data_IF_494923544215
#
_entry.id   IF_494923544215
#
_cell.length_a   1.000
_cell.length_b   1.000
_cell.length_c   1.000
_cell.angle_alpha   90.00
_cell.angle_beta   90.00
_cell.angle_gamma   90.00
#
_symmetry.space_group_name_H-M   'P 1'
#
loop_
_entity.id
_entity.type
_entity.pdbx_description
1 polymer ?
#
# COMPACT_ATOMS: atom_id res chain seq x y z
N UNK A 1 -22.28 11.10 -14.39
CA UNK A 1 -21.38 10.89 -14.82
C UNK A 1 -21.29 10.06 -15.38
N UNK A 2 -21.26 10.00 -16.87
CA UNK A 2 -20.44 8.71 -17.56
C UNK A 2 -19.16 8.39 -17.99
N UNK A 3 -18.11 8.09 -16.96
CA UNK A 3 -17.28 7.54 -17.15
C UNK A 3 -16.57 6.23 -17.47
N UNK A 4 -15.75 6.19 -18.33
CA UNK A 4 -15.10 4.82 -18.69
C UNK A 4 -13.42 4.58 -17.98
N UNK A 5 -12.96 5.40 -17.46
CA UNK A 5 -12.25 6.21 -16.78
C UNK A 5 -12.15 6.92 -15.82
N UNK A 6 -11.22 6.82 -14.81
CA UNK A 6 -10.97 7.76 -13.36
C UNK A 6 -9.42 7.70 -13.17
N UNK A 7 -9.07 8.71 -12.39
CA UNK A 7 -7.33 8.77 -11.22
C UNK A 7 -7.50 9.68 -10.51
N UNK A 8 -7.14 9.40 -9.29
CA UNK A 8 -6.96 10.49 -8.22
C UNK A 8 -5.00 10.55 -8.10
N UNK A 9 -4.54 11.35 -7.18
CA UNK A 9 -3.61 11.62 -6.58
C UNK A 9 -3.81 12.22 -5.64
N UNK A 10 -3.68 11.33 -4.03
CA UNK A 10 -3.45 11.70 -2.97
C UNK A 10 -1.99 12.61 -2.61
N UNK A 11 -2.34 13.76 -2.46
CA UNK A 11 -0.91 14.25 -1.65
C UNK A 11 -0.84 13.89 -0.67
N UNK A 12 1.20 13.96 -0.01
CA UNK A 12 1.29 13.73 1.15
C UNK A 12 0.21 14.48 2.09
N UNK A 13 0.51 13.63 3.34
CA UNK A 13 -0.38 14.13 4.48
C UNK A 13 0.18 15.72 5.01
N UNK A 14 1.36 15.99 5.03
CA UNK A 14 1.83 16.96 5.00
C UNK A 14 2.27 18.18 4.29
N UNK A 15 1.66 18.07 2.99
CA UNK A 15 1.45 18.76 2.02
C UNK A 15 0.26 19.57 2.24
N UNK A 16 0.82 21.13 1.74
CA UNK A 16 -0.07 22.40 1.56
C UNK A 16 -0.62 22.19 0.45
N UNK A 17 -0.81 21.27 -0.43
CA UNK A 17 -1.17 20.83 -2.50
C UNK A 17 -2.60 20.41 -1.90
N UNK A 18 -3.26 20.46 -3.35
CA UNK A 18 -4.70 19.59 -3.18
C UNK A 18 -4.41 17.99 -4.03
N UNK A 19 -5.29 17.34 -3.18
CA UNK A 19 -5.74 15.85 -3.92
C UNK A 19 -6.31 16.58 -5.03
N UNK A 20 -5.89 15.55 -5.99
CA UNK A 20 -6.77 15.44 -7.90
C UNK A 20 -7.33 14.19 -7.71
N UNK A 21 -8.62 14.71 -8.77
CA UNK A 21 -9.65 13.50 -9.01
C UNK A 21 -9.71 13.93 -10.63
N UNK A 22 -9.21 12.83 -11.70
CA UNK A 22 -9.77 13.59 -13.00
C UNK A 22 -10.69 12.33 -13.57
N UNK A 23 -11.58 13.06 -14.58
CA UNK A 23 -12.65 11.54 -15.25
C UNK A 23 -12.01 11.70 -16.46
N UNK A 24 -12.32 10.49 -17.13
CA UNK A 24 -11.81 9.99 -18.69
C UNK A 24 -10.55 10.17 -19.10
N UNK A 25 -9.89 10.42 -17.96
CA UNK A 25 -7.65 10.44 -17.91
C UNK A 25 -7.09 9.01 -18.19
N UNK A 26 -6.41 9.48 -19.32
CA UNK A 26 -5.85 8.02 -19.46
C UNK A 26 -4.69 7.32 -18.27
N UNK A 27 -4.25 6.24 -18.88
CA UNK A 27 -2.92 5.91 -18.23
C UNK A 27 -2.22 6.22 -18.24
N UNK A 28 -0.69 6.65 -17.28
CA UNK A 28 0.30 7.24 -17.56
C UNK A 28 1.19 6.06 -18.11
N UNK A 29 2.18 6.89 -19.14
CA UNK A 29 3.05 4.97 -19.91
C UNK A 29 4.13 4.93 -18.84
N UNK A 30 4.58 5.30 -17.99
CA UNK A 30 5.23 5.03 -16.58
C UNK A 30 4.59 4.30 -15.37
N UNK A 31 3.33 3.81 -15.92
CA UNK A 31 2.65 3.42 -14.41
C UNK A 31 2.63 1.54 -14.50
N UNK A 32 3.00 0.98 -13.35
CA UNK A 32 2.51 -0.37 -13.18
C UNK A 32 1.10 -0.64 -13.13
N UNK A 33 0.92 -1.12 -14.16
CA UNK A 33 0.36 -1.64 -14.63
C UNK A 33 -0.58 -3.12 -13.74
N UNK A 34 -1.40 -3.14 -12.97
CA UNK A 34 -2.08 -4.22 -12.26
C UNK A 34 -3.75 -4.96 -13.07
N UNK A 35 -4.47 -5.77 -12.75
CA UNK A 35 -5.43 -6.67 -13.18
C UNK A 35 -6.44 -5.67 -12.32
N UNK A 36 -7.52 -5.11 -12.89
CA UNK A 36 -8.93 -5.40 -11.87
C UNK A 36 -9.40 -5.46 -12.21
N UNK A 37 -9.60 -6.84 -10.85
CA UNK A 37 -10.65 -7.53 -10.79
C UNK A 37 -11.91 -6.75 -9.72
N UNK A 38 -13.24 -8.45 -10.12
CA UNK A 38 -14.44 -8.06 -9.55
C UNK A 38 -14.90 -9.28 -8.48
N UNK A 39 -15.36 -8.68 -7.62
CA UNK A 39 -15.99 -9.89 -6.97
C UNK A 39 -17.10 -10.30 -6.92
N UNK A 40 -17.58 -11.90 -6.69
CA UNK A 40 -19.13 -12.16 -7.03
C UNK A 40 -20.05 -12.41 -5.73
N UNK A 41 -19.20 -11.82 -4.61
CA UNK A 41 -19.61 -11.51 -3.28
C UNK A 41 -19.65 -10.09 -3.07
N UNK A 42 -18.79 -9.19 -3.15
CA UNK A 42 -18.84 -7.66 -3.01
C UNK A 42 -18.59 -7.38 -4.50
N UNK A 43 -19.78 -6.41 -5.37
CA UNK A 43 -18.87 -5.87 -6.15
C UNK A 43 -18.81 -4.89 -6.18
N UNK A 44 -19.13 -4.27 -5.20
CA UNK A 44 -18.95 -2.66 -4.98
C UNK A 44 -17.32 -2.01 -4.97
N UNK A 45 -16.28 -2.35 -4.59
CA UNK A 45 -15.26 -2.67 -4.11
C UNK A 45 -14.18 -2.54 -5.50
N UNK A 46 -12.88 -2.08 -5.75
CA UNK A 46 -11.81 -2.08 -6.43
C UNK A 46 -10.86 -3.06 -6.27
N UNK A 47 -10.99 -4.15 -6.74
CA UNK A 47 -9.96 -5.52 -6.21
C UNK A 47 -8.80 -4.91 -7.08
N UNK A 48 -7.78 -5.19 -6.85
CA UNK A 48 -6.72 -5.12 -7.98
C UNK A 48 -5.34 -6.74 -7.46
N UNK A 49 -4.84 -6.89 -8.13
CA UNK A 49 -3.93 -8.41 -8.26
C UNK A 49 -2.35 -8.14 -7.90
N UNK A 50 -2.99 -8.08 -6.39
CA UNK A 50 -1.44 -7.69 -5.23
C UNK A 50 -1.14 -9.10 -4.71
N UNK A 51 0.40 -9.62 -5.33
CA UNK A 51 0.83 -10.76 -5.47
C UNK A 51 1.79 -11.09 -4.42
N UNK A 52 2.78 -9.83 -3.78
CA UNK A 52 3.77 -10.02 -2.77
C UNK A 52 3.97 -8.74 -2.16
N UNK A 53 4.61 -8.68 -1.64
CA UNK A 53 6.19 -7.44 -1.10
C UNK A 53 7.29 -8.01 -1.26
N UNK A 54 8.50 -6.85 -1.53
CA UNK A 54 9.96 -6.84 -1.22
C UNK A 54 10.03 -5.45 -0.13
N UNK A 55 11.20 -6.20 1.00
CA UNK A 55 11.96 -5.26 1.95
C UNK A 55 13.39 -5.53 1.43
N UNK A 56 13.96 -4.64 1.46
CA UNK A 56 15.18 -3.97 0.70
C UNK A 56 15.85 -5.28 -0.77
N UNK A 57 15.12 -4.94 -1.38
CA UNK A 57 15.05 -5.98 -2.54
C UNK A 57 14.98 -7.60 -2.29
N UNK A 58 14.56 -7.98 -1.15
CA UNK A 58 14.27 -9.23 -0.73
C UNK A 58 13.12 -9.38 -0.49
N UNK A 59 12.26 -10.37 -1.75
CA UNK A 59 10.86 -10.83 -1.19
C UNK A 59 10.64 -11.44 -0.29
N UNK A 60 9.55 -11.29 0.57
CA UNK A 60 8.87 -11.57 1.69
C UNK A 60 8.24 -12.87 1.51
N UNK A 61 8.60 -13.95 1.81
CA UNK A 61 7.89 -15.23 2.18
C UNK A 61 6.61 -15.43 2.58
N UNK A 62 5.89 -15.50 1.38
CA UNK A 62 4.37 -15.86 2.03
C UNK A 62 3.62 -16.87 0.92
N UNK A 63 2.61 -17.43 1.94
CA UNK A 63 2.02 -18.57 1.11
C UNK A 63 1.37 -18.14 -0.40
N UNK A 64 1.74 -19.00 -1.05
CA UNK A 64 1.06 -18.52 -2.74
C UNK A 64 -0.60 -18.50 -2.57
N UNK A 65 -0.83 -17.67 -3.26
CA UNK A 65 -2.34 -17.55 -3.26
C UNK A 65 -3.26 -16.85 -2.10
N UNK A 66 -1.97 -16.42 -1.08
CA UNK A 66 -2.69 -15.43 -0.05
C UNK A 66 -3.77 -14.44 -0.11
N UNK A 67 -3.23 -13.61 -1.54
CA UNK A 67 -3.90 -12.88 -1.85
C UNK A 67 -5.08 -12.94 -2.99
N UNK A 68 -4.92 -14.19 -2.92
CA UNK A 68 -6.37 -14.44 -4.14
C UNK A 68 -7.64 -13.91 -4.01
N UNK A 69 -8.26 -13.88 -4.72
CA UNK A 69 -9.83 -14.34 -4.36
C UNK A 69 -10.28 -15.41 -4.89
N UNK A 70 -10.78 -16.35 -4.28
CA UNK A 70 -11.99 -17.58 -4.33
C UNK A 70 -13.11 -17.47 -5.08
N UNK A 71 -12.83 -18.87 -5.73
CA UNK A 71 -14.29 -18.74 -6.93
C UNK A 71 -16.02 -18.21 -6.11
N UNK A 72 -15.75 -18.25 -5.09
CA UNK A 72 -17.21 -17.97 -3.90
C UNK A 72 -17.29 -16.05 -3.79
N UNK A 73 -15.78 -15.66 -4.27
CA UNK A 73 -14.96 -14.08 -4.21
C UNK A 73 -14.69 -13.56 -2.63
N UNK A 74 -14.53 -14.51 -2.18
CA UNK A 74 -13.99 -13.86 -0.64
C UNK A 74 -12.42 -14.11 -0.77
N UNK A 75 -11.33 -13.18 -0.46
CA UNK A 75 -10.30 -12.84 -0.40
C UNK A 75 -10.30 -11.75 -1.24
N UNK A 76 -9.04 -11.56 -1.78
CA UNK A 76 -8.36 -10.47 -2.57
C UNK A 76 -7.80 -9.45 -2.04
N UNK A 77 -7.15 -8.61 -2.73
CA UNK A 77 -7.41 -6.87 -2.05
C UNK A 77 -7.66 -6.12 -2.92
N UNK A 78 -8.44 -4.87 -1.82
CA UNK A 78 -8.91 -3.97 -2.43
C UNK A 78 -7.99 -2.88 -2.02
N UNK A 79 -7.70 -1.32 -3.51
CA UNK A 79 -7.41 -0.19 -3.40
C UNK A 79 -8.49 0.62 -2.48
N UNK A 80 -8.07 1.71 -1.21
CA UNK A 80 -9.38 2.31 -0.73
C UNK A 80 -8.81 3.15 -0.02
N UNK A 81 -9.33 4.60 -0.48
CA UNK A 81 -8.72 5.70 -0.52
C UNK A 81 -9.46 6.14 1.31
N UNK A 82 -10.41 5.38 1.32
CA UNK A 82 -10.81 6.06 2.85
C UNK A 82 -10.92 4.87 4.28
N UNK A 83 -9.59 4.01 4.04
CA UNK A 83 -8.58 3.14 5.12
C UNK A 83 -7.96 3.72 5.06
N UNK A 84 -6.79 4.82 6.21
CA UNK A 84 -6.06 5.11 6.71
C UNK A 84 -4.83 4.11 6.18
N UNK A 85 -4.25 3.22 6.57
CA UNK A 85 -3.47 2.47 6.49
C UNK A 85 -3.83 1.30 5.67
N UNK A 86 -2.43 0.79 5.14
CA UNK A 86 -2.80 -0.98 4.64
C UNK A 86 -3.28 -1.90 5.62
N UNK A 87 -4.14 -2.56 5.22
CA UNK A 87 -4.38 -3.72 5.68
C UNK A 87 -3.98 -5.47 5.45
N UNK A 88 -3.23 -5.84 6.24
CA UNK A 88 -2.98 -6.80 5.28
C UNK A 88 -3.99 -8.26 6.34
N UNK A 89 -4.28 -9.27 6.07
CA UNK A 89 -4.44 -10.91 6.45
C UNK A 89 -3.13 -11.22 7.35
N UNK A 90 -3.48 -11.26 8.46
CA UNK A 90 -2.33 -11.44 9.79
C UNK A 90 -0.96 -11.82 9.32
N UNK A 91 -1.26 -13.54 8.70
CA UNK A 91 0.43 -14.21 7.87
C UNK A 91 0.76 -12.95 7.09
N UNK A 92 0.32 -12.66 6.12
CA UNK A 92 1.10 -11.45 4.91
C UNK A 92 1.23 -10.53 5.98
N UNK A 93 0.64 -9.65 6.58
CA UNK A 93 1.38 -8.72 7.82
C UNK A 93 2.86 -9.10 8.30
N UNK A 94 2.20 -9.81 9.64
CA UNK A 94 3.85 -10.76 10.42
C UNK A 94 4.67 -10.75 9.45
N UNK A 95 4.73 -11.62 8.17
CA UNK A 95 6.05 -11.93 7.45
C UNK A 95 6.38 -10.41 6.93
N UNK A 96 5.58 -9.37 6.31
CA UNK A 96 6.31 -7.97 5.90
C UNK A 96 6.63 -7.39 6.97
N UNK A 97 6.71 -7.32 8.10
CA UNK A 97 6.34 -6.28 9.60
C UNK A 97 7.85 -7.69 10.22
N UNK A 98 7.98 -9.00 9.70
CA UNK A 98 9.10 -9.26 10.76
C UNK A 98 10.48 -9.02 9.39
N UNK A 99 10.11 -9.00 8.01
CA UNK A 99 10.94 -8.49 7.16
C UNK A 99 11.49 -7.57 7.31
N UNK A 100 10.59 -6.83 7.67
CA UNK A 100 11.42 -5.21 7.84
C UNK A 100 12.08 -4.94 9.12
N UNK A 101 11.54 -5.40 10.30
CA UNK A 101 12.32 -5.30 11.68
C UNK A 101 13.66 -6.14 11.47
N UNK A 102 13.83 -6.81 10.59
CA UNK A 102 14.87 -7.54 10.81
C UNK A 102 16.03 -6.74 9.59
N UNK A 103 15.43 -5.83 8.89
CA UNK A 103 16.86 -5.00 8.44
C UNK A 103 16.89 -3.67 8.84
N UNK A 104 16.06 -3.28 10.12
CA UNK A 104 15.70 -1.72 11.04
C UNK A 104 16.21 -2.27 12.75
N UNK A 105 17.18 -3.04 12.64
CA UNK A 105 17.50 -3.68 14.18
C UNK A 105 18.38 -2.82 14.78
N UNK A 106 19.16 -1.79 13.63
CA UNK A 106 19.80 -1.11 14.07
C UNK A 106 19.10 0.72 14.57
N UNK A 107 17.88 0.49 14.52
CA UNK A 107 16.91 1.29 14.93
C UNK A 107 15.94 1.33 16.38
N UNK A 108 16.52 2.60 17.19
CA UNK A 108 16.11 2.41 18.24
C UNK A 108 14.63 2.00 18.33
N UNK A 109 13.96 1.11 18.85
CA UNK A 109 12.67 0.64 19.14
C UNK A 109 11.85 1.22 20.32
N UNK A 110 11.20 1.81 19.98
CA UNK A 110 9.86 2.56 21.10
C UNK A 110 8.57 1.52 21.20
N UNK A 111 7.66 1.81 22.02
CA UNK A 111 6.47 1.00 22.52
C UNK A 111 5.32 0.95 21.66
N UNK A 112 4.84 0.14 21.30
CA UNK A 112 3.90 -0.01 19.65
C UNK A 112 2.75 1.21 20.66
N UNK A 113 2.21 1.92 19.46
CA UNK A 113 1.22 2.92 19.38
C UNK A 113 -0.37 3.02 19.01
N UNK A 114 -1.42 2.28 19.60
CA UNK A 114 -2.42 2.33 19.07
C UNK A 114 -2.67 0.40 18.34
N UNK A 115 -3.11 1.04 16.94
CA UNK A 115 -2.99 -0.44 15.95
C UNK A 115 -1.33 -0.68 16.00
N UNK A 116 0.12 0.42 15.68
CA UNK A 116 1.13 -0.28 15.17
C UNK A 116 2.00 -0.71 16.43
N UNK A 117 2.12 -2.24 16.02
CA UNK A 117 2.91 -2.75 17.12
C UNK A 117 4.96 -2.61 16.78
N UNK A 118 5.09 -1.85 15.21
CA UNK A 118 6.54 -1.54 15.31
C UNK A 118 6.90 -0.37 15.22
N UNK A 119 7.53 0.16 16.06
CA UNK A 119 8.13 1.80 16.42
C UNK A 119 9.01 1.94 16.84
N UNK A 120 9.72 2.86 16.64
CA UNK A 120 10.74 3.70 16.53
C UNK A 120 10.79 4.63 17.19
N UNK A 121 11.92 5.17 18.24
CA UNK A 121 12.25 6.43 18.86
C UNK A 121 13.40 6.99 18.12
N UNK A 122 12.89 7.97 16.60
CA UNK A 122 14.08 9.14 15.99
C UNK A 122 13.82 10.22 16.83
N UNK A 123 13.69 10.64 18.05
CA UNK A 123 14.00 11.93 18.25
C UNK A 123 14.98 12.42 18.41
N UNK A 124 16.44 11.70 18.17
CA UNK A 124 17.55 11.72 18.42
C UNK A 124 18.18 11.90 17.10
N UNK A 125 17.57 12.12 15.68
CA UNK A 125 18.09 11.17 14.50
C UNK A 125 17.51 12.30 13.95
N UNK A 126 18.12 13.38 12.72
CA UNK A 126 17.82 14.19 11.69
C UNK A 126 17.53 13.64 10.75
N UNK A 127 18.04 12.45 10.19
CA UNK A 127 17.72 11.19 9.03
C UNK A 127 17.48 10.17 9.19
N UNK A 128 17.69 9.48 8.83
CA UNK A 128 17.45 7.77 8.78
C UNK A 128 17.22 7.04 7.68
N UNK A 129 18.04 5.82 7.34
CA UNK A 129 18.11 5.11 6.02
C UNK A 129 17.21 3.90 6.60
N UNK A 130 16.26 3.83 5.86
CA UNK A 130 15.36 2.13 5.90
C UNK A 130 15.03 1.84 4.54
N UNK A 131 15.02 0.31 5.02
CA UNK A 131 14.95 -0.49 4.06
C UNK A 131 13.32 -0.55 3.00
N UNK A 132 14.23 -0.64 1.49
CA UNK A 132 12.63 0.12 0.24
C UNK A 132 11.95 -0.98 0.78
N UNK A 133 10.58 -0.63 0.66
CA UNK A 133 8.92 -1.71 0.68
C UNK A 133 8.59 -1.49 -0.86
N UNK A 134 8.45 -2.52 -0.88
CA UNK A 134 7.68 -3.02 -2.45
C UNK A 134 6.66 -3.36 -2.72
N UNK A 135 5.27 -3.02 -3.17
CA UNK A 135 4.01 -4.22 -3.64
C UNK A 135 4.61 -4.57 -5.12
N UNK A 136 4.26 -6.18 -5.12
CA UNK A 136 4.61 -6.97 -6.32
C UNK A 136 3.33 -7.62 -6.51
N UNK A 137 2.99 -6.90 -7.92
CA UNK A 137 2.06 -7.55 -8.80
C UNK A 137 2.32 -8.40 -9.82
N UNK A 138 1.77 -8.93 -10.52
CA UNK A 138 1.38 -10.14 -12.11
C UNK A 138 2.71 -9.69 -12.74
N UNK A 139 3.13 -10.41 -13.57
CA UNK A 139 4.34 -10.31 -14.61
C UNK A 139 5.96 -9.68 -13.93
N UNK A 140 6.10 -9.65 -12.91
CA UNK A 140 6.89 -9.42 -12.07
C UNK A 140 7.13 -7.96 -11.95
N UNK A 141 6.25 -7.07 -12.09
CA UNK A 141 5.82 -5.70 -11.96
C UNK A 141 6.19 -5.00 -10.52
N UNK A 142 6.62 -4.60 -9.95
CA UNK A 142 6.36 -3.46 -8.28
C UNK A 142 6.22 -2.34 -8.47
N UNK A 143 5.91 -1.25 -7.53
CA UNK A 143 5.85 -0.42 -7.25
C UNK A 143 6.74 0.06 -5.57
N UNK A 144 7.93 0.66 -5.37
CA UNK A 144 8.44 1.06 -4.64
C UNK A 144 7.48 1.95 -3.83
N UNK A 145 7.88 2.10 -2.89
CA UNK A 145 7.11 2.96 -1.42
C UNK A 145 7.95 4.13 -0.97
N UNK A 146 7.81 4.84 -1.37
CA UNK A 146 8.40 6.36 -0.49
C UNK A 146 8.47 5.72 1.04
N UNK A 147 9.58 6.21 1.73
CA UNK A 147 9.66 6.18 2.94
C UNK A 147 8.47 6.41 3.73
N UNK A 148 7.92 7.50 3.81
CA UNK A 148 7.15 8.22 4.23
C UNK A 148 5.99 7.40 4.14
N UNK A 149 5.60 6.56 3.38
CA UNK A 149 4.73 5.86 3.28
C UNK A 149 4.39 4.44 3.88
N UNK A 150 5.37 4.30 4.83
CA UNK A 150 5.58 2.78 5.28
C UNK A 150 6.08 3.56 6.87
N UNK A 151 6.81 4.17 7.07
CA UNK A 151 7.03 4.86 8.36
C UNK A 151 7.14 6.01 8.48
N UNK A 152 6.11 6.37 9.40
CA UNK A 152 5.19 7.47 9.49
C UNK A 152 5.10 8.20 11.17
N UNK A 153 5.04 9.61 11.68
CA UNK A 153 5.36 9.89 12.56
C UNK A 153 3.92 9.72 13.35
N UNK A 154 4.15 9.52 14.83
CA UNK A 154 2.60 9.17 15.66
C UNK A 154 2.52 10.15 16.39
N UNK A 155 3.96 10.74 16.94
CA UNK A 155 3.59 12.48 17.84
C UNK A 155 4.95 13.16 17.08
N UNK A 156 4.95 14.26 18.14
CA UNK A 156 5.92 15.34 18.18
C UNK A 156 6.75 15.01 18.09
N UNK A 157 7.26 13.84 19.15
CA UNK A 157 8.51 13.81 20.37
C UNK A 157 9.48 12.90 19.45
N UNK A 158 9.00 12.38 18.23
CA UNK A 158 9.84 11.46 17.50
C UNK A 158 9.90 9.94 17.30
N UNK A 159 8.49 9.64 17.67
CA UNK A 159 8.05 8.27 17.45
C UNK A 159 7.40 7.97 16.15
N UNK A 160 8.22 7.10 15.46
CA UNK A 160 7.84 6.85 13.85
C UNK A 160 7.29 5.19 13.78
N UNK A 161 6.17 5.15 13.51
CA UNK A 161 5.10 3.50 13.32
C UNK A 161 5.70 3.16 11.99
N UNK A 162 5.53 2.01 11.70
CA UNK A 162 5.77 1.26 10.44
C UNK A 162 4.00 1.01 10.00
N UNK A 163 3.78 1.56 9.17
CA UNK A 163 2.47 2.00 8.56
C UNK A 163 1.48 0.80 8.08
N UNK A 164 1.62 -0.48 8.26
CA UNK A 164 0.77 -1.75 8.01
C UNK A 164 0.45 -1.94 9.19
N UNK A 165 -0.82 -2.50 8.95
CA UNK A 165 -1.68 -3.28 10.16
C UNK A 165 -2.31 -4.43 10.21
N UNK A 166 -2.41 -5.50 11.06
CA UNK A 166 -3.61 -7.02 10.56
C UNK A 166 -4.75 -6.78 10.29
N UNK A 167 -5.13 -6.95 9.66
CA UNK A 167 -7.00 -7.88 9.48
C UNK A 167 -7.43 -8.80 10.11
N UNK A 168 -8.20 -9.40 10.55
CA UNK A 168 -9.36 -10.46 10.83
C UNK A 168 -10.30 -10.73 9.61
N UNK A 169 -10.41 -9.87 8.47
CA UNK A 169 -10.90 -9.85 7.37
C UNK A 169 -10.08 -10.96 6.56
N UNK A 170 -10.83 -11.62 5.40
CA UNK A 170 -9.81 -12.47 4.66
C UNK A 170 -9.38 -11.65 3.46
N UNK A 171 -9.87 -10.70 3.38
CA UNK A 171 -9.76 -9.21 2.31
C UNK A 171 -8.71 -8.58 2.64
N UNK A 172 -7.82 -8.14 2.04
CA UNK A 172 -6.60 -7.40 2.76
C UNK A 172 -7.09 -6.11 1.84
N UNK A 173 -6.36 -4.77 2.39
CA UNK A 173 -6.72 -3.05 1.52
C UNK A 173 -5.19 -2.66 1.67
N UNK A 174 -4.78 -1.88 0.54
CA UNK A 174 -4.09 -1.16 0.50
C UNK A 174 -4.51 0.67 0.93
N UNK A 175 -4.62 0.60 1.93
CA UNK A 175 -5.14 2.16 2.33
C UNK A 175 -3.93 3.52 2.00
N UNK A 176 -4.81 4.54 2.11
CA UNK A 176 -4.50 6.07 1.70
C UNK A 176 -2.91 6.04 1.94
N UNK A 177 -2.84 6.04 3.57
CA UNK A 177 -1.13 6.22 3.16
C UNK A 177 0.35 5.54 2.27
N UNK A 178 0.14 3.96 2.02
CA UNK A 178 0.78 3.93 0.63
C UNK A 178 0.86 3.84 -0.26
N UNK A 179 -1.39 4.77 -0.72
CA UNK A 179 -1.66 4.92 -2.12
C UNK A 179 -0.91 6.89 -2.43
N UNK A 180 -0.16 7.62 -0.89
CA UNK A 180 0.29 8.98 -1.73
C UNK A 180 1.45 9.26 -2.11
N UNK A 181 1.26 10.31 -3.08
CA UNK A 181 2.59 10.60 -3.97
C UNK A 181 2.32 9.67 -5.56
N UNK A 182 0.97 8.79 -5.22
CA UNK A 182 1.11 7.88 -6.50
C UNK A 182 -0.11 8.12 -7.02
N UNK A 183 -0.34 8.37 -8.75
CA UNK A 183 -1.74 8.48 -9.41
C UNK A 183 -2.22 7.19 -9.59
N UNK A 184 -2.97 7.31 -8.84
CA UNK A 184 -3.59 5.76 -9.19
C UNK A 184 -4.81 5.86 -10.43
N UNK A 185 -4.91 5.30 -11.30
CA UNK A 185 -5.71 4.97 -12.50
C UNK A 185 -6.52 3.98 -12.60
N UNK A 186 -7.79 4.16 -13.01
CA UNK A 186 -8.69 2.79 -13.18
C UNK A 186 -9.14 3.12 -14.29
N UNK A 187 -8.71 1.90 -15.24
CA UNK A 187 -9.62 2.32 -16.63
C UNK A 187 -10.43 1.01 -16.46
N UNK A 188 -11.92 1.56 -16.07
CA UNK A 188 -12.99 0.55 -16.39
C UNK A 188 -13.23 -0.14 -17.12
N UNK A 189 -13.02 0.22 -19.01
CA UNK A 189 -13.44 -0.58 -20.17
C UNK A 189 -12.52 -1.37 -20.30
N UNK A 190 -11.02 -1.48 -19.76
CA UNK A 190 -10.39 -2.45 -19.95
C UNK A 190 -10.03 -3.55 -18.79
N UNK A 191 -10.75 -3.03 -17.82
CA UNK A 191 -10.28 -3.80 -16.35
C UNK A 191 -9.09 -3.69 -16.12
N UNK A 192 -8.60 -2.48 -15.87
CA UNK A 192 -6.74 -2.34 -15.37
C UNK A 192 -6.85 -1.07 -14.10
N UNK A 193 -6.06 -1.47 -13.40
CA UNK A 193 -5.41 -0.19 -12.67
C UNK A 193 -3.89 0.09 -12.68
N UNK A 194 -3.56 1.21 -12.95
CA UNK A 194 -2.28 2.10 -13.36
C UNK A 194 -1.80 2.59 -12.11
N UNK A 195 -0.37 2.22 -11.78
CA UNK A 195 -0.08 3.24 -10.31
C UNK A 195 1.13 3.63 -10.79
N UNK A 196 1.11 4.96 -10.60
CA UNK A 196 2.22 5.99 -11.34
C UNK A 196 3.23 6.85 -10.36
N UNK A 197 4.01 6.68 -9.46
CA UNK A 197 4.92 7.17 -8.40
C UNK A 197 5.18 8.70 -8.90
N UNK A 198 5.10 9.57 -8.31
CA UNK A 198 5.46 10.68 -8.63
C UNK A 198 5.19 11.66 -9.34
N UNK A 199 3.58 11.48 -9.21
CA UNK A 199 2.34 12.04 -10.37
C UNK A 199 1.69 12.79 -9.29
N UNK A 200 1.88 13.28 -8.26
CA UNK A 200 0.59 14.29 -7.53
C UNK A 200 2.18 15.62 -7.69
#
# INVERSE_FOLDING_TARGET
IKATSFSYCLVDRDSTGSSTLDFNSGLPADSVIAPLMKSRKVNTFYYIGLTGFSVGGQAVNISPGLFEMNESGEGGVIIDCGTAITRLQTQAYNALRDAFVKQTQGLPSASGVALFDTCYDLSSKSSVKVPTVSFHFGEGKSLDLPAKNYLIPVDSSGTFCFAFAPTSSSMSIIGNVQQQGTRVSFDLANNRVGLSSHKC
#
